data_IF_506484852534
#
_entry.id   IF_506484852534
#
_cell.length_a   1.000
_cell.length_b   1.000
_cell.length_c   1.000
_cell.angle_alpha   90.00
_cell.angle_beta   90.00
_cell.angle_gamma   90.00
#
_symmetry.space_group_name_H-M   'P 1'
#
loop_
_entity.id
_entity.type
_entity.pdbx_description
1 polymer ?
#
# COMPACT_ATOMS: atom_id res chain seq x y z
N UNK A 1 -49.51 -40.48 -23.99
CA UNK A 1 -49.91 -39.97 -22.06
C UNK A 1 -49.24 -40.81 -21.19
N UNK A 2 -48.58 -40.51 -20.08
CA UNK A 2 -48.61 -39.51 -19.30
C UNK A 2 -47.56 -39.52 -18.07
N UNK A 3 -47.41 -38.49 -17.51
CA UNK A 3 -46.12 -38.86 -16.54
C UNK A 3 -46.45 -39.55 -14.83
N UNK A 4 -45.97 -39.37 -14.06
CA UNK A 4 -46.30 -39.67 -12.33
C UNK A 4 -45.64 -40.94 -12.05
N UNK A 5 -45.20 -41.02 -10.78
CA UNK A 5 -43.94 -39.62 -10.07
C UNK A 5 -43.06 -40.81 -9.01
N UNK A 6 -41.43 -40.16 -8.79
CA UNK A 6 -41.18 -40.45 -7.46
C UNK A 6 -41.18 -41.20 -6.00
N UNK A 7 -40.88 -42.01 -5.84
CA UNK A 7 -40.25 -42.26 -4.45
C UNK A 7 -38.87 -42.44 -4.21
N UNK A 8 -37.96 -42.20 -2.87
CA UNK A 8 -36.78 -42.23 -2.51
C UNK A 8 -36.28 -43.70 -1.43
N UNK A 9 -35.35 -43.55 -1.54
CA UNK A 9 -34.49 -44.26 -0.68
C UNK A 9 -33.16 -43.65 -0.53
N UNK A 10 -32.71 -43.41 0.73
CA UNK A 10 -31.51 -42.44 1.37
C UNK A 10 -30.59 -43.50 1.92
N UNK A 11 -29.47 -43.15 2.45
CA UNK A 11 -28.32 -43.59 3.10
C UNK A 11 -27.47 -43.74 2.53
N UNK A 12 -25.83 -44.04 3.26
CA UNK A 12 -25.44 -42.93 3.63
C UNK A 12 -23.52 -42.77 3.41
N UNK A 13 -23.78 -41.38 3.72
CA UNK A 13 -21.83 -41.75 4.50
C UNK A 13 -21.49 -40.92 4.78
N UNK A 14 -20.99 -41.21 5.93
CA UNK A 14 -20.83 -40.49 7.44
C UNK A 14 -19.24 -39.95 7.06
N UNK A 15 -19.38 -38.52 7.35
CA UNK A 15 -18.37 -37.19 8.02
C UNK A 15 -16.83 -37.96 8.12
N UNK A 16 -16.18 -37.82 7.40
CA UNK A 16 -14.46 -37.12 8.16
C UNK A 16 -14.59 -36.01 8.00
N UNK A 17 -15.19 -34.88 9.10
CA UNK A 17 -14.87 -33.71 9.24
C UNK A 17 -13.51 -33.86 10.49
N UNK A 18 -12.54 -32.61 10.75
CA UNK A 18 -12.31 -32.21 11.86
C UNK A 18 -10.46 -32.81 11.12
N UNK A 19 -9.65 -31.54 10.88
CA UNK A 19 -7.96 -31.69 11.12
C UNK A 19 -7.69 -30.22 10.06
N UNK A 20 -8.78 -29.19 10.09
CA UNK A 20 -7.92 -28.37 9.97
C UNK A 20 -7.43 -27.50 11.07
N UNK A 21 -6.57 -27.75 11.32
CA UNK A 21 -5.63 -26.93 12.05
C UNK A 21 -5.80 -25.49 11.88
N UNK A 22 -6.50 -25.22 12.22
CA UNK A 22 -6.70 -23.44 12.06
C UNK A 22 -5.35 -23.38 13.08
N UNK A 23 -4.49 -22.61 12.23
CA UNK A 23 -3.27 -22.18 12.66
C UNK A 23 -3.62 -21.11 13.31
N UNK A 24 -3.22 -21.02 14.65
CA UNK A 24 -3.23 -20.06 15.78
C UNK A 24 -3.80 -18.55 15.46
N UNK A 25 -5.20 -17.72 14.82
CA UNK A 25 -4.96 -16.96 14.12
C UNK A 25 -4.62 -16.32 15.26
N UNK A 26 -3.70 -15.38 15.07
CA UNK A 26 -2.80 -14.06 16.07
C UNK A 26 -3.91 -12.85 15.77
N UNK A 27 -4.90 -13.25 16.32
CA UNK A 27 -6.12 -12.42 16.58
C UNK A 27 -5.67 -11.81 17.91
N UNK A 28 -4.97 -10.29 17.26
CA UNK A 28 -5.12 -9.19 17.85
C UNK A 28 -6.42 -9.15 18.35
N UNK A 29 -6.35 -8.98 19.09
CA UNK A 29 -8.10 -8.80 19.90
C UNK A 29 -8.63 -7.22 19.81
N UNK A 30 -9.65 -6.83 19.57
CA UNK A 30 -10.50 -5.52 19.13
C UNK A 30 -10.05 -5.04 20.33
N UNK A 31 -9.45 -5.27 21.52
CA UNK A 31 -9.60 -4.67 22.85
C UNK A 31 -8.35 -3.93 23.46
N UNK A 32 -7.01 -3.81 22.54
CA UNK A 32 -6.02 -3.88 23.10
C UNK A 32 -5.69 -2.23 22.74
N UNK A 33 -6.35 -1.56 22.50
CA UNK A 33 -6.51 -0.11 21.94
C UNK A 33 -7.60 0.88 21.76
N UNK A 34 -8.37 0.65 23.14
CA UNK A 34 -9.23 1.39 23.02
C UNK A 34 -9.30 2.97 22.49
N UNK A 35 -10.99 3.22 21.79
CA UNK A 35 -10.70 4.55 22.34
C UNK A 35 -10.41 5.42 22.08
N UNK A 36 -9.09 6.05 21.19
CA UNK A 36 -8.08 7.05 21.17
C UNK A 36 -8.47 7.58 19.55
N UNK A 37 -8.75 8.97 19.37
CA UNK A 37 -8.30 9.34 17.71
C UNK A 37 -6.68 8.93 16.99
N UNK A 38 -6.38 7.49 16.99
CA UNK A 38 -5.20 7.65 16.82
C UNK A 38 -5.23 7.66 15.11
N UNK A 39 -4.40 9.11 15.03
CA UNK A 39 -3.75 9.06 14.00
C UNK A 39 -2.48 8.01 13.62
N UNK A 40 -2.66 7.19 12.57
CA UNK A 40 -2.02 6.11 11.97
C UNK A 40 -0.93 7.00 11.73
N UNK A 41 0.61 6.41 11.66
CA UNK A 41 1.46 6.82 10.78
C UNK A 41 1.64 6.55 9.37
N UNK A 42 1.59 7.17 8.32
CA UNK A 42 1.75 6.86 7.18
C UNK A 42 3.06 6.97 6.63
N UNK A 43 4.04 7.88 6.93
CA UNK A 43 5.17 7.94 7.29
C UNK A 43 6.35 7.04 7.44
N UNK A 44 5.83 5.32 7.94
CA UNK A 44 6.34 4.70 8.31
C UNK A 44 6.97 4.83 9.71
N UNK A 45 7.56 3.59 9.86
CA UNK A 45 7.70 3.24 11.26
C UNK A 45 9.52 4.20 11.30
N UNK A 46 9.17 5.34 12.48
CA UNK A 46 10.37 6.32 12.84
C UNK A 46 11.41 5.90 13.17
N UNK A 47 12.51 6.19 12.43
CA UNK A 47 14.13 5.64 13.09
C UNK A 47 14.96 7.04 13.04
N UNK A 48 14.06 8.13 12.79
CA UNK A 48 15.07 9.04 12.68
C UNK A 48 15.34 9.70 13.76
N UNK A 49 16.78 10.46 14.05
CA UNK A 49 17.12 11.19 15.38
C UNK A 49 15.58 12.32 15.54
N UNK A 50 15.09 12.53 16.51
CA UNK A 50 14.07 13.25 16.58
C UNK A 50 12.79 13.21 17.01
N UNK A 51 12.64 11.99 16.95
CA UNK A 51 10.64 11.86 17.16
C UNK A 51 11.19 10.58 18.19
N UNK A 52 10.48 11.15 19.28
CA UNK A 52 9.98 10.14 20.62
C UNK A 52 9.01 9.73 20.34
N UNK A 53 8.49 8.56 19.97
CA UNK A 53 7.26 8.04 20.33
C UNK A 53 6.54 7.78 21.88
N UNK A 54 5.35 7.96 21.21
CA UNK A 54 4.90 8.59 22.71
C UNK A 54 4.54 6.56 23.38
N UNK A 55 5.08 6.52 24.51
CA UNK A 55 5.05 5.23 25.14
C UNK A 55 3.30 5.01 25.02
N UNK A 56 2.70 6.10 25.49
CA UNK A 56 0.96 6.67 25.95
C UNK A 56 0.05 6.42 24.33
N UNK A 57 0.66 6.73 23.32
CA UNK A 57 -0.38 6.67 22.02
C UNK A 57 0.18 5.85 21.36
N UNK A 58 -1.09 4.49 21.10
CA UNK A 58 -1.11 3.07 20.48
C UNK A 58 -0.61 3.37 19.06
N UNK A 59 -0.87 5.13 17.99
CA UNK A 59 -1.02 5.23 17.13
C UNK A 59 0.27 5.52 16.52
N UNK A 60 1.07 5.79 17.41
CA UNK A 60 2.51 5.98 17.18
C UNK A 60 3.11 4.89 16.77
N UNK A 61 3.03 3.84 17.39
CA UNK A 61 3.58 2.13 17.06
C UNK A 61 3.00 1.81 15.45
N UNK A 62 1.98 2.22 15.05
CA UNK A 62 1.37 1.63 14.08
C UNK A 62 1.76 2.46 12.28
N UNK A 63 1.96 1.98 11.55
CA UNK A 63 1.86 2.62 9.95
C UNK A 63 1.25 1.54 9.33
N UNK A 64 0.92 2.30 8.27
CA UNK A 64 -0.49 1.45 7.24
C UNK A 64 0.92 0.59 6.79
N UNK A 65 0.73 -0.31 5.77
CA UNK A 65 0.76 -1.36 4.46
C UNK A 65 0.27 -0.40 3.34
N UNK A 66 1.38 0.32 2.50
CA UNK A 66 0.84 1.05 1.58
C UNK A 66 0.69 0.24 0.22
N UNK A 67 1.08 -1.16 0.14
CA UNK A 67 0.89 -2.30 -1.03
C UNK A 67 -0.18 -3.27 -0.46
N UNK A 68 -0.57 -3.15 0.32
CA UNK A 68 -1.15 -4.49 1.34
C UNK A 68 -2.74 -4.13 1.98
N UNK A 69 -3.66 -3.55 1.49
CA UNK A 69 -5.19 -3.05 2.77
C UNK A 69 -5.02 -3.71 4.07
N UNK A 70 -5.04 -4.97 3.49
CA UNK A 70 -4.78 -6.22 4.68
C UNK A 70 -3.37 -5.92 5.44
N UNK A 71 -2.59 -5.36 6.00
CA UNK A 71 -1.26 -5.76 6.50
C UNK A 71 -1.27 -4.13 7.05
N UNK A 72 -0.58 -4.19 7.80
CA UNK A 72 0.17 -3.10 8.43
C UNK A 72 1.62 -3.45 9.64
N UNK A 73 2.14 -2.39 9.77
CA UNK A 73 3.17 -2.70 10.42
C UNK A 73 3.08 -2.19 12.32
N UNK A 74 3.74 -2.92 12.65
CA UNK A 74 3.98 -2.78 13.96
C UNK A 74 5.25 -2.26 14.54
N UNK A 75 5.36 -1.02 14.90
CA UNK A 75 6.52 -0.15 15.04
C UNK A 75 7.27 -0.53 16.40
N UNK A 76 8.02 -0.81 16.77
CA UNK A 76 8.87 -1.50 18.34
C UNK A 76 9.87 -0.09 18.33
N UNK A 77 9.40 0.87 19.54
CA UNK A 77 10.42 1.82 19.59
C UNK A 77 11.68 0.97 20.58
N UNK A 78 12.72 1.03 20.45
CA UNK A 78 14.56 0.86 21.51
C UNK A 78 14.06 1.69 22.62
N UNK A 79 14.72 1.69 23.28
CA UNK A 79 14.81 2.40 24.55
C UNK A 79 15.64 3.85 24.06
N UNK A 80 16.29 3.99 22.76
CA UNK A 80 17.38 5.15 22.89
C UNK A 80 15.79 5.88 21.55
N UNK A 81 14.92 5.41 21.66
CA UNK A 81 13.82 6.13 21.29
C UNK A 81 14.15 6.00 19.34
N UNK A 82 14.48 5.20 18.79
CA UNK A 82 14.74 4.59 17.81
C UNK A 82 13.52 3.36 17.33
N UNK A 83 12.91 3.67 16.43
CA UNK A 83 12.67 2.27 15.95
C UNK A 83 13.25 1.28 15.54
N UNK A 84 13.02 0.37 16.24
CA UNK A 84 14.28 -1.34 16.21
C UNK A 84 14.07 -2.37 15.44
N UNK A 85 12.19 -2.51 15.37
CA UNK A 85 11.99 -3.52 14.99
C UNK A 85 10.53 -2.95 13.82
N UNK A 86 10.15 -3.86 12.92
CA UNK A 86 9.20 -3.68 12.31
C UNK A 86 8.46 -5.35 12.07
N UNK A 87 7.38 -5.39 12.38
CA UNK A 87 6.63 -6.42 12.45
C UNK A 87 5.69 -6.13 12.05
N UNK A 88 5.68 -7.14 10.61
CA UNK A 88 4.39 -6.87 9.55
C UNK A 88 3.39 -7.78 9.62
N UNK A 89 2.16 -7.34 10.02
CA UNK A 89 0.79 -7.85 10.46
C UNK A 89 -0.06 -7.76 9.34
N UNK A 90 -0.47 -9.51 9.55
CA UNK A 90 -1.85 -9.94 8.16
C UNK A 90 -2.95 -9.63 9.15
N UNK A 91 -3.60 -8.71 8.80
CA UNK A 91 -5.17 -8.49 9.26
C UNK A 91 -5.58 -10.61 8.83
N UNK A 92 -6.77 -10.63 9.67
CA UNK A 92 -7.73 -12.05 9.33
C UNK A 92 -8.26 -12.12 8.00
N UNK A 93 -8.16 -13.22 7.28
CA UNK A 93 -9.01 -13.41 5.91
C UNK A 93 -10.34 -12.58 6.07
N UNK A 94 -10.46 -11.40 4.54
CA UNK A 94 -11.36 -10.92 4.94
C UNK A 94 -11.76 -8.94 5.42
N UNK A 95 -10.71 -9.04 6.34
CA UNK A 95 -10.87 -8.00 7.56
C UNK A 95 -9.50 -6.93 6.37
N UNK A 96 -9.20 -5.63 7.00
CA UNK A 96 -8.75 -4.84 6.19
C UNK A 96 -7.89 -3.99 7.77
N UNK A 97 -7.24 -3.17 6.98
CA UNK A 97 -6.46 -2.51 8.75
C UNK A 97 -6.97 -1.14 8.12
N UNK A 98 -7.99 -0.65 9.44
CA UNK A 98 -9.02 0.36 9.88
C UNK A 98 -7.65 1.50 10.48
N UNK A 99 -6.94 2.43 9.64
CA UNK A 99 -6.36 3.74 10.00
C UNK A 99 -6.71 4.36 10.43
N UNK A 100 -8.11 4.38 10.80
CA UNK A 100 -8.70 5.51 11.67
C UNK A 100 -9.00 5.34 13.29
N UNK A 101 -8.68 3.61 13.00
CA UNK A 101 -9.15 3.21 14.68
C UNK A 101 -7.48 2.15 14.58
N UNK A 102 -6.60 2.03 14.23
CA UNK A 102 -5.00 1.13 14.42
C UNK A 102 -5.72 -0.28 14.63
N UNK A 103 -6.66 -0.96 14.01
CA UNK A 103 -6.86 -2.37 14.11
C UNK A 103 -7.63 -2.59 12.87
N UNK A 104 -7.66 -3.88 12.87
CA UNK A 104 -8.21 -4.41 11.87
C UNK A 104 -9.54 -4.84 11.81
N UNK A 105 -10.78 -4.32 10.99
CA UNK A 105 -12.44 -4.47 10.49
C UNK A 105 -12.80 -4.98 9.13
N UNK A 106 -13.52 -5.23 9.06
CA UNK A 106 -14.62 -5.63 8.12
C UNK A 106 -14.30 -4.67 6.61
N UNK A 107 -14.05 -5.04 5.54
CA UNK A 107 -13.87 -4.34 4.46
C UNK A 107 -15.19 -3.18 4.43
N UNK A 108 -16.27 -3.37 4.47
CA UNK A 108 -17.62 -2.23 4.55
C UNK A 108 -17.01 -1.11 5.37
N UNK A 109 -16.64 -1.13 6.95
CA UNK A 109 -16.39 -0.29 7.49
C UNK A 109 -15.18 0.40 7.54
N UNK A 110 -14.14 0.14 6.67
CA UNK A 110 -12.72 0.67 6.78
C UNK A 110 -12.99 1.91 5.49
N UNK A 111 -12.71 2.97 5.81
CA UNK A 111 -12.80 4.24 5.36
C UNK A 111 -11.61 4.27 3.99
N UNK A 112 -11.75 4.71 2.84
CA UNK A 112 -10.74 5.05 2.55
C UNK A 112 -9.60 5.88 2.64
N UNK A 113 -8.57 6.46 2.88
CA UNK A 113 -7.34 7.54 3.01
C UNK A 113 -7.31 7.90 1.52
N UNK A 114 -7.70 9.05 1.09
CA UNK A 114 -7.05 9.32 -0.11
C UNK A 114 -5.44 10.48 -0.17
N UNK A 115 -4.96 9.91 -1.42
CA UNK A 115 -3.65 10.13 -1.65
C UNK A 115 -3.08 11.31 -2.98
N UNK A 116 -2.47 11.78 -2.70
CA UNK A 116 -1.51 12.81 -3.75
C UNK A 116 -0.38 12.08 -4.01
N UNK A 117 -0.53 12.16 -5.50
CA UNK A 117 0.82 11.75 -6.04
C UNK A 117 1.24 13.04 -6.89
N UNK A 118 2.20 13.31 -6.69
CA UNK A 118 3.59 14.41 -7.78
C UNK A 118 4.37 14.13 -8.48
N UNK A 119 4.31 14.18 -9.95
CA UNK A 119 5.85 13.59 -10.54
C UNK A 119 6.73 14.44 -10.91
N UNK A 120 7.52 14.31 -10.79
CA UNK A 120 9.00 15.48 -11.08
C UNK A 120 9.71 15.50 -12.13
N UNK A 121 10.76 16.03 -12.54
CA UNK A 121 11.26 16.30 -14.04
C UNK A 121 12.22 15.34 -14.16
N UNK A 122 12.17 14.26 -15.05
CA UNK A 122 13.14 13.19 -15.58
C UNK A 122 14.17 14.61 -16.34
N UNK A 123 15.63 13.37 -16.89
CA UNK A 123 16.56 14.18 -18.11
C UNK A 123 16.84 12.85 -19.28
N UNK A 124 17.43 12.70 -19.66
CA UNK A 124 17.49 12.14 -21.10
C UNK A 124 19.08 11.44 -20.05
N UNK A 125 19.65 10.37 -20.09
CA UNK A 125 20.78 9.98 -19.24
C UNK A 125 21.27 9.19 -20.38
N UNK A 126 21.05 9.32 -21.70
CA UNK A 126 21.72 9.08 -22.77
C UNK A 126 21.16 8.81 -24.26
N UNK A 127 22.09 10.23 -24.61
CA UNK A 127 21.56 10.48 -25.89
C UNK A 127 22.41 10.47 -27.52
N UNK A 128 22.06 9.10 -27.42
CA UNK A 128 22.17 8.37 -28.83
C UNK A 128 20.79 8.12 -29.37
N UNK A 129 20.25 8.08 -30.67
CA UNK A 129 19.45 7.94 -31.36
C UNK A 129 18.63 7.03 -31.10
N UNK A 130 19.59 5.88 -30.71
CA UNK A 130 19.17 4.48 -30.79
C UNK A 130 19.19 4.01 -29.74
N UNK A 131 19.31 4.56 -28.35
CA UNK A 131 19.37 4.13 -27.09
C UNK A 131 19.33 4.80 -26.54
N UNK A 132 18.25 6.19 -26.09
CA UNK A 132 18.02 6.73 -25.20
C UNK A 132 17.45 6.40 -24.02
N UNK A 133 17.61 6.88 -22.90
CA UNK A 133 17.34 5.97 -21.60
C UNK A 133 16.83 7.76 -20.78
N UNK A 134 15.86 7.18 -20.00
CA UNK A 134 15.02 8.29 -19.27
C UNK A 134 16.34 8.03 -17.47
N UNK A 135 16.77 9.11 -16.81
CA UNK A 135 16.81 8.83 -15.60
C UNK A 135 16.24 10.23 -14.88
N UNK A 136 16.30 9.73 -13.61
CA UNK A 136 16.20 10.74 -12.46
C UNK A 136 14.85 10.66 -12.55
N UNK A 137 13.50 9.31 -12.89
CA UNK A 137 12.47 9.32 -12.64
C UNK A 137 12.23 9.63 -11.24
N UNK A 138 11.33 10.82 -11.01
CA UNK A 138 10.85 10.61 -9.35
C UNK A 138 9.11 10.94 -8.92
N UNK A 139 8.97 10.57 -8.08
CA UNK A 139 7.58 11.06 -7.59
C UNK A 139 7.33 11.00 -6.35
N UNK A 140 6.81 11.83 -5.82
CA UNK A 140 6.41 12.03 -4.31
C UNK A 140 4.76 11.94 -3.76
N UNK A 141 4.75 10.73 -2.98
CA UNK A 141 3.37 10.00 -2.86
C UNK A 141 3.34 10.54 -0.90
N UNK A 142 2.12 11.31 -0.92
CA UNK A 142 1.43 12.16 0.21
C UNK A 142 -0.02 11.59 0.67
N UNK A 143 -0.19 11.64 1.50
CA UNK A 143 -1.62 11.99 2.26
C UNK A 143 -2.52 12.61 2.26
N UNK A 144 -3.85 12.65 1.18
CA UNK A 144 -4.57 14.15 0.68
C UNK A 144 -5.17 14.45 1.89
N UNK A 145 -5.04 15.45 2.10
CA UNK A 145 -5.81 16.77 3.21
C UNK A 145 -6.04 17.39 2.88
N UNK A 146 -7.43 17.93 3.03
CA UNK A 146 -7.98 19.68 3.02
C UNK A 146 -6.83 20.73 3.65
N UNK A 147 -7.24 20.45 4.74
CA UNK A 147 -5.87 21.17 6.23
C UNK A 147 -5.05 20.10 6.46
N UNK A 148 -3.80 20.96 6.89
CA UNK A 148 -3.02 20.18 7.30
C UNK A 148 -1.60 19.83 7.39
N UNK A 149 -0.84 19.16 7.33
CA UNK A 149 0.48 18.80 7.30
C UNK A 149 0.45 17.56 6.40
N UNK A 150 1.13 17.57 4.79
CA UNK A 150 1.09 16.09 4.28
C UNK A 150 1.76 14.96 4.80
N UNK A 151 1.19 13.99 5.34
CA UNK A 151 2.11 12.61 5.72
C UNK A 151 2.75 12.07 4.31
N UNK A 152 3.70 11.89 4.44
CA UNK A 152 4.40 10.90 3.23
C UNK A 152 4.00 9.65 3.59
N UNK A 153 3.34 9.40 2.52
CA UNK A 153 3.25 7.67 2.30
C UNK A 153 4.88 6.50 2.30
N UNK A 154 4.88 5.80 3.16
CA UNK A 154 5.86 5.16 2.86
C UNK A 154 5.43 3.65 2.33
N UNK A 155 6.90 2.79 2.00
CA UNK A 155 6.91 1.70 1.21
C UNK A 155 5.92 1.58 -0.18
N UNK A 156 5.37 2.73 -0.41
CA UNK A 156 4.24 2.35 -1.57
C UNK A 156 5.08 1.59 -2.94
N UNK A 157 4.48 1.21 -3.56
CA UNK A 157 5.16 1.17 -5.31
C UNK A 157 4.37 2.09 -5.97
N UNK A 158 5.56 2.76 -6.67
CA UNK A 158 5.47 3.56 -7.48
C UNK A 158 5.34 3.17 -8.87
N UNK A 159 4.92 2.79 -9.90
CA UNK A 159 4.85 2.91 -11.25
C UNK A 159 5.14 4.00 -12.10
N UNK A 160 5.88 3.87 -13.04
CA UNK A 160 6.39 4.83 -13.65
C UNK A 160 6.31 4.47 -15.10
N UNK A 161 5.65 5.14 -16.33
CA UNK A 161 5.52 4.78 -17.54
C UNK A 161 5.45 5.92 -18.70
N UNK A 162 5.81 5.46 -19.73
CA UNK A 162 6.17 6.40 -21.10
C UNK A 162 4.58 6.77 -21.11
N UNK A 163 4.36 7.97 -22.19
CA UNK A 163 3.71 8.25 -23.19
C UNK A 163 2.45 7.30 -23.83
N UNK A 164 3.40 6.36 -23.62
CA UNK A 164 2.40 4.52 -24.20
C UNK A 164 1.92 3.84 -23.60
N UNK A 165 2.26 4.06 -22.17
CA UNK A 165 2.13 3.28 -21.11
C UNK A 165 2.92 2.21 -20.67
N UNK A 166 4.00 2.09 -21.51
CA UNK A 166 5.02 1.07 -21.10
C UNK A 166 5.94 1.75 -19.76
N UNK A 167 6.04 0.20 -19.11
CA UNK A 167 7.00 0.38 -17.72
C UNK A 167 8.20 0.99 -17.71
N UNK A 168 8.68 1.77 -17.50
CA UNK A 168 9.92 2.36 -17.56
C UNK A 168 10.98 1.86 -16.52
N UNK A 169 10.38 2.03 -15.29
CA UNK A 169 10.55 1.09 -13.56
C UNK A 169 9.63 1.21 -12.92
N UNK A 170 10.05 0.64 -12.02
CA UNK A 170 8.96 0.62 -10.25
C UNK A 170 10.07 0.64 -9.17
N UNK A 171 9.56 1.31 -8.56
CA UNK A 171 10.43 2.22 -7.00
C UNK A 171 9.77 2.26 -6.23
N UNK A 172 9.76 1.86 -4.88
CA UNK A 172 9.10 2.11 -3.74
C UNK A 172 9.52 3.78 -2.92
N UNK A 173 8.37 3.95 -2.14
CA UNK A 173 8.62 5.01 -1.43
C UNK A 173 9.25 5.23 -0.26
N UNK A 174 10.56 6.14 0.20
CA UNK A 174 11.17 6.22 1.18
C UNK A 174 10.35 6.62 2.25
N UNK A 175 10.56 7.37 3.67
CA UNK A 175 10.30 7.88 4.94
C UNK A 175 9.79 9.25 4.32
N UNK A 176 10.61 9.86 3.93
CA UNK A 176 9.81 10.79 2.89
C UNK A 176 8.63 11.00 2.11
N UNK A 177 7.90 9.87 1.25
CA UNK A 177 7.31 9.64 -0.18
C UNK A 177 7.91 9.83 -1.15
N UNK A 178 8.99 9.83 -0.76
CA UNK A 178 10.06 9.89 -2.61
C UNK A 178 10.36 8.40 -3.25
N UNK A 179 10.06 8.22 -4.55
CA UNK A 179 9.82 7.26 -5.08
C UNK A 179 10.60 7.77 -6.08
N UNK A 180 12.30 6.78 -6.85
CA UNK A 180 13.22 7.32 -8.08
C UNK A 180 13.88 6.24 -8.53
N UNK A 181 13.86 5.85 -9.63
CA UNK A 181 14.36 5.05 -10.71
C UNK A 181 14.84 5.69 -11.76
N UNK A 182 15.97 5.16 -12.71
CA UNK A 182 16.20 4.89 -13.83
C UNK A 182 15.26 4.06 -14.76
N UNK A 183 15.38 4.29 -16.08
CA UNK A 183 14.58 3.44 -17.18
C UNK A 183 15.38 2.11 -17.28
N UNK A 184 14.40 1.22 -17.87
CA UNK A 184 15.38 0.11 -17.55
C UNK A 184 15.94 -0.23 -18.94
N UNK A 185 14.44 -0.02 -19.89
CA UNK A 185 15.16 0.23 -21.10
C UNK A 185 15.20 1.50 -21.57
N UNK A 186 15.47 1.56 -23.15
CA UNK A 186 15.90 2.74 -24.15
C UNK A 186 13.95 3.11 -24.35
N UNK A 187 14.16 4.31 -24.68
CA UNK A 187 12.73 5.13 -24.79
C UNK A 187 13.20 5.36 -26.33
N UNK A 188 11.94 5.98 -26.96
CA UNK A 188 11.89 7.10 -28.55
C UNK A 188 11.98 8.53 -28.06
N UNK A 189 13.07 8.79 -28.01
CA UNK A 189 13.15 10.28 -27.41
C UNK A 189 12.57 11.26 -27.68
N UNK A 190 11.79 11.46 -29.16
CA UNK A 190 10.78 11.90 -29.80
C UNK A 190 9.61 12.09 -29.26
N UNK A 191 8.85 10.82 -28.55
CA UNK A 191 8.02 10.52 -28.21
C UNK A 191 7.79 10.93 -26.72
N UNK A 192 9.03 11.04 -25.95
CA UNK A 192 9.12 10.59 -24.46
C UNK A 192 9.26 12.47 -24.29
N UNK A 193 9.99 13.37 -24.72
CA UNK A 193 10.26 14.78 -24.68
C UNK A 193 8.98 14.74 -24.80
N UNK A 194 8.25 15.36 -26.03
CA UNK A 194 6.68 15.88 -25.91
C UNK A 194 5.11 14.80 -24.81
N UNK A 195 5.49 13.67 -24.75
CA UNK A 195 4.68 12.91 -23.86
C UNK A 195 4.88 13.41 -22.39
N UNK A 196 6.35 13.34 -21.87
CA UNK A 196 6.71 12.97 -20.27
C UNK A 196 6.50 11.40 -19.89
N UNK A 197 6.21 11.44 -18.78
CA UNK A 197 6.43 10.25 -17.97
C UNK A 197 4.63 10.01 -17.53
N UNK A 198 4.65 9.57 -16.79
CA UNK A 198 3.15 8.72 -16.25
C UNK A 198 3.79 7.92 -14.54
N UNK A 199 3.65 8.78 -13.79
CA UNK A 199 3.57 7.76 -12.23
C UNK A 199 2.46 7.88 -11.81
N UNK A 200 2.25 6.15 -11.55
CA UNK A 200 0.88 5.73 -10.99
C UNK A 200 1.50 4.86 -9.44
N UNK A 201 0.80 5.47 -8.45
CA UNK A 201 0.56 4.27 -7.86
C UNK A 201 -0.83 3.88 -7.67
N UNK A 202 -1.41 2.47 -7.69
CA UNK A 202 -2.31 1.45 -7.56
C UNK A 202 -3.33 1.70 -6.58
N UNK A 203 -2.92 2.05 -5.32
CA UNK A 203 -3.61 2.50 -3.95
C UNK A 203 -3.00 1.05 -3.12
N UNK A 204 -3.49 0.49 -2.38
CA UNK A 204 -3.05 -0.46 -1.78
C UNK A 204 -3.90 -1.47 -1.62
N UNK A 205 -4.72 -2.17 -2.31
CA UNK A 205 -5.54 -2.94 -2.77
C UNK A 205 -6.20 -3.78 -1.50
N UNK A 206 -6.40 -4.86 -2.32
CA UNK A 206 -8.03 -5.96 -1.03
C UNK A 206 -7.30 -7.19 -1.16
N UNK A 207 -7.18 -7.96 0.12
CA UNK A 207 -7.89 -9.47 -0.26
C UNK A 207 -8.93 -9.26 -1.27
N UNK A 208 -8.49 -10.15 -3.14
CA UNK A 208 -9.31 -9.95 -4.25
C UNK A 208 -9.88 -8.71 -4.55
N UNK A 209 -8.66 -7.58 -4.30
CA UNK A 209 -8.99 -6.61 -5.50
C UNK A 209 -10.07 -5.63 -5.59
N UNK A 210 -10.54 -5.59 -4.74
CA UNK A 210 -12.30 -4.77 -4.95
C UNK A 210 -12.36 -3.49 -4.31
N UNK A 211 -11.22 -3.20 -2.92
CA UNK A 211 -11.32 -2.40 -2.22
C UNK A 211 -9.97 -1.96 -1.96
N UNK A 212 -9.70 -0.37 -1.81
CA UNK A 212 -8.59 0.40 -1.10
C UNK A 212 -9.00 0.60 0.03
N UNK A 213 -8.27 1.08 0.91
CA UNK A 213 -7.90 1.80 2.12
C UNK A 213 -6.68 3.40 2.05
N UNK A 214 -5.70 2.53 0.52
CA UNK A 214 -5.41 4.13 0.26
C UNK A 214 -5.56 4.05 -1.36
N UNK A 215 -5.90 5.18 -1.32
CA UNK A 215 -6.71 5.55 -2.87
C UNK A 215 -5.49 5.85 -3.53
N UNK A 216 -5.79 5.22 -4.85
CA UNK A 216 -4.82 5.24 -6.35
C UNK A 216 -4.80 6.67 -6.56
N UNK A 217 -3.51 7.16 -7.05
CA UNK A 217 -3.38 8.10 -7.69
C UNK A 217 -2.17 7.95 -8.28
N UNK A 218 -2.46 9.17 -9.61
CA UNK A 218 -1.79 9.33 -11.21
C UNK A 218 -1.36 10.53 -11.27
N UNK A 219 -0.10 10.94 -11.99
CA UNK A 219 0.76 12.19 -12.08
C UNK A 219 1.63 11.93 -13.07
N UNK A 220 1.59 13.02 -14.13
CA UNK A 220 2.04 13.26 -15.55
C UNK A 220 3.52 14.05 -14.77
N UNK A 221 4.50 13.75 -14.86
CA UNK A 221 6.47 14.60 -15.66
C UNK A 221 6.46 14.91 -16.40
N UNK A 222 7.78 15.38 -16.22
CA UNK A 222 8.50 16.29 -17.37
C UNK A 222 9.44 15.14 -17.75
N UNK A 223 9.78 15.78 -19.43
CA UNK A 223 11.51 14.85 -19.20
C UNK A 223 12.16 16.73 -19.97
N UNK A 224 13.04 16.48 -19.61
CA UNK A 224 14.38 17.90 -20.10
C UNK A 224 15.73 17.31 -20.90
#
# INVERSE_FOLDING_TARGET
>A
MTRIARWATAAAAVVASLGAFAAPASAVGPDQYGGYNTEVYTAGCPSGPGHQADPHRPGDRLAIDADDAAAFYRCHPSTSGRAVSREHVNCAPGAYFDWTRGLCGPARKVPEMGTKLTAGRAGLTHLSPLKARLGHLNATLVRDRDNGPQDAIWNATITFKDGAGNVLCVARTNTAGRAACDAEHSVNPATTLLGGYTAEYAGNGSVDGTLNTLAPATARGGVL
#
